data_IF_202392590661
#
_entry.id   IF_202392590661
#
_cell.length_a   1.000
_cell.length_b   1.000
_cell.length_c   1.000
_cell.angle_alpha   90.00
_cell.angle_beta   90.00
_cell.angle_gamma   90.00
#
_symmetry.space_group_name_H-M   'P 1'
#
loop_
_entity.id
_entity.type
_entity.pdbx_description
1 polymer ?
#
# COMPACT_ATOMS: atom_id res chain seq x y z
N UNK A 1 -24.80 -24.39 -1.48
CA UNK A 1 -25.37 -23.10 -0.77
C UNK A 1 -24.79 -23.67 0.55
N UNK A 2 -23.46 -22.98 1.15
CA UNK A 2 -22.36 -22.64 2.43
C UNK A 2 -24.37 -23.03 2.78
N UNK A 3 -24.49 -23.07 4.37
CA UNK A 3 -25.89 -22.67 5.06
C UNK A 3 -25.72 -21.70 5.69
N UNK A 4 -26.55 -20.92 5.37
CA UNK A 4 -26.93 -19.40 6.03
C UNK A 4 -26.74 -19.12 7.72
N UNK A 5 -26.40 -20.54 8.15
CA UNK A 5 -25.64 -20.74 9.80
C UNK A 5 -24.62 -20.03 10.23
N UNK A 6 -23.43 -20.38 9.14
CA UNK A 6 -21.88 -20.54 9.16
C UNK A 6 -21.67 -18.76 8.87
N UNK A 7 -22.45 -18.14 7.95
CA UNK A 7 -21.79 -16.56 7.59
C UNK A 7 -22.90 -15.94 8.92
N UNK A 8 -23.57 -15.99 9.24
CA UNK A 8 -24.29 -15.38 10.48
C UNK A 8 -23.28 -15.76 11.65
N UNK A 9 -23.00 -16.76 12.14
CA UNK A 9 -22.07 -17.68 12.74
C UNK A 9 -20.61 -16.51 13.21
N UNK A 10 -19.88 -16.69 12.17
CA UNK A 10 -19.02 -15.94 11.68
C UNK A 10 -18.87 -14.26 11.83
N UNK A 11 -19.84 -14.03 10.85
CA UNK A 11 -20.16 -12.95 11.86
C UNK A 11 -19.95 -12.51 13.50
N UNK A 12 -21.03 -12.98 13.74
CA UNK A 12 -21.25 -12.99 15.38
C UNK A 12 -19.76 -12.84 16.44
N UNK A 13 -19.16 -14.32 15.96
CA UNK A 13 -17.95 -14.35 16.46
C UNK A 13 -17.36 -13.44 16.17
N UNK A 14 -16.29 -12.82 14.77
CA UNK A 14 -15.93 -11.74 14.56
C UNK A 14 -16.20 -10.27 15.78
N UNK A 15 -17.20 -10.15 15.34
CA UNK A 15 -17.61 -8.69 16.28
C UNK A 15 -17.64 -8.91 17.63
N UNK A 16 -17.92 -10.50 18.33
CA UNK A 16 -17.73 -10.19 19.52
C UNK A 16 -15.98 -9.91 20.39
N UNK A 17 -15.53 -10.98 18.97
CA UNK A 17 -13.71 -10.84 19.72
C UNK A 17 -13.03 -9.61 18.94
N UNK A 18 -13.87 -8.84 18.34
CA UNK A 18 -13.46 -7.42 17.94
C UNK A 18 -13.45 -6.38 19.12
N UNK A 19 -14.91 -6.98 20.01
CA UNK A 19 -14.79 -5.88 20.85
C UNK A 19 -14.19 -5.62 21.86
N UNK A 20 -13.11 -6.51 21.64
CA UNK A 20 -12.51 -6.54 22.99
C UNK A 20 -11.25 -5.10 22.97
N UNK A 21 -11.22 -4.53 24.19
CA UNK A 21 -10.61 -2.96 23.84
C UNK A 21 -9.22 -3.00 23.52
N UNK A 22 -9.29 -4.39 23.84
CA UNK A 22 -7.29 -4.70 23.20
C UNK A 22 -7.26 -4.07 21.66
N UNK A 23 -8.26 -4.51 20.76
CA UNK A 23 -8.63 -3.95 19.82
C UNK A 23 -8.89 -2.16 19.30
N UNK A 24 -9.26 -2.08 20.22
CA UNK A 24 -8.95 -0.03 20.21
C UNK A 24 -8.32 0.78 20.76
N UNK A 25 -7.56 0.11 20.94
CA UNK A 25 -5.90 0.89 21.92
C UNK A 25 -4.59 0.64 20.69
N UNK A 26 -4.15 1.99 20.16
CA UNK A 26 -2.65 2.20 19.27
C UNK A 26 -1.84 1.41 19.76
N UNK A 27 -1.43 1.61 21.66
CA UNK A 27 -0.40 0.94 22.25
C UNK A 27 -0.64 -1.03 21.93
N UNK A 28 -1.70 -1.62 21.88
CA UNK A 28 -1.91 -2.82 21.75
C UNK A 28 -1.35 -3.45 20.43
N UNK A 29 -1.23 -2.16 19.68
CA UNK A 29 -1.34 -2.27 17.91
C UNK A 29 -0.06 -2.67 17.77
N UNK A 30 0.83 -1.31 18.49
CA UNK A 30 2.28 -1.15 18.43
C UNK A 30 2.57 -2.82 18.81
N UNK A 31 2.28 -2.88 19.97
CA UNK A 31 2.82 -4.42 20.57
C UNK A 31 2.29 -5.86 19.80
N UNK A 32 0.98 -5.86 19.45
CA UNK A 32 0.74 -6.94 17.96
C UNK A 32 1.47 -6.68 17.06
N UNK A 33 2.25 -5.75 16.57
CA UNK A 33 2.82 -6.04 15.68
C UNK A 33 4.47 -6.29 15.59
N UNK A 34 5.13 -5.70 17.22
CA UNK A 34 6.49 -6.37 17.76
C UNK A 34 6.69 -7.69 18.04
N UNK A 35 5.56 -8.44 18.52
CA UNK A 35 5.27 -9.54 19.78
C UNK A 35 4.22 -10.68 18.96
N UNK A 36 4.00 -10.10 17.72
CA UNK A 36 2.60 -11.53 16.85
C UNK A 36 3.22 -13.32 16.99
N UNK A 37 4.16 -13.02 17.45
CA UNK A 37 4.60 -14.80 18.04
C UNK A 37 4.19 -15.19 19.66
N UNK A 38 3.85 -14.30 20.22
CA UNK A 38 3.79 -14.29 21.59
C UNK A 38 2.07 -14.69 22.03
N UNK A 39 1.91 -14.76 23.06
CA UNK A 39 0.71 -15.45 23.39
C UNK A 39 -0.11 -13.99 23.83
N UNK A 40 -1.47 -13.90 23.18
CA UNK A 40 -2.57 -12.95 23.10
C UNK A 40 -3.32 -12.84 24.61
N UNK A 41 -3.19 -11.64 25.03
CA UNK A 41 -4.15 -11.82 26.02
C UNK A 41 -5.74 -10.87 25.86
N UNK A 42 -6.65 -11.37 26.46
CA UNK A 42 -7.91 -10.98 26.14
C UNK A 42 -8.43 -9.76 27.64
N UNK A 43 -8.41 -8.63 27.43
CA UNK A 43 -8.75 -7.50 28.28
C UNK A 43 -10.71 -8.24 28.96
N UNK A 44 -11.11 -8.54 27.96
CA UNK A 44 -12.34 -8.83 28.59
C UNK A 44 -12.38 -10.42 29.50
N UNK A 45 -11.59 -11.33 28.74
CA UNK A 45 -11.76 -12.65 30.07
C UNK A 45 -10.25 -12.26 31.20
N UNK A 46 -9.24 -12.11 31.28
CA UNK A 46 -8.35 -11.30 31.60
C UNK A 46 -7.68 -12.59 32.15
N UNK A 47 -7.92 -13.59 30.71
CA UNK A 47 -6.88 -14.67 30.70
C UNK A 47 -6.14 -14.37 29.16
N UNK A 48 -4.40 -15.13 29.48
CA UNK A 48 -3.34 -15.42 28.43
C UNK A 48 -4.13 -16.80 28.08
N UNK A 49 -4.02 -17.00 26.45
CA UNK A 49 -4.86 -17.91 25.81
C UNK A 49 -3.05 -18.76 25.35
N UNK A 50 -2.39 -19.53 26.32
CA UNK A 50 -0.47 -19.94 25.75
C UNK A 50 -0.90 -20.77 24.46
N UNK A 51 -2.37 -21.54 23.93
CA UNK A 51 -2.37 -22.46 23.01
C UNK A 51 -2.30 -21.47 21.35
N UNK A 52 -2.96 -20.66 22.11
CA UNK A 52 -3.11 -19.67 20.41
C UNK A 52 -2.06 -18.39 20.66
N UNK A 53 -0.72 -18.18 19.31
CA UNK A 53 -1.01 -17.18 19.48
C UNK A 53 -1.06 -16.01 18.31
N UNK A 54 -0.79 -14.66 18.88
CA UNK A 54 -1.32 -13.54 18.14
C UNK A 54 -1.09 -13.49 16.58
N UNK A 55 0.02 -14.39 16.26
CA UNK A 55 -0.10 -14.91 14.64
C UNK A 55 -0.63 -15.73 14.01
N UNK A 56 -1.00 -17.14 14.66
CA UNK A 56 -1.94 -17.99 14.56
C UNK A 56 -3.55 -17.45 14.33
N UNK A 57 -4.10 -16.33 15.10
CA UNK A 57 -5.23 -15.48 15.03
C UNK A 57 -5.49 -14.63 13.88
N UNK A 58 -4.34 -13.74 13.80
CA UNK A 58 -4.14 -13.04 12.70
C UNK A 58 -3.80 -13.59 11.31
N UNK A 59 -3.34 -14.69 10.96
CA UNK A 59 -3.36 -15.60 9.88
C UNK A 59 -4.65 -15.97 9.91
N UNK A 60 -5.39 -16.53 10.49
CA UNK A 60 -6.93 -17.13 10.50
C UNK A 60 -7.80 -16.35 9.99
N UNK A 61 -7.89 -14.80 10.51
CA UNK A 61 -8.85 -13.68 10.47
C UNK A 61 -8.05 -12.97 8.58
N UNK A 62 -6.42 -13.24 8.44
CA UNK A 62 -6.34 -13.01 7.09
C UNK A 62 -6.57 -13.71 5.84
N UNK A 63 -6.74 -15.55 6.23
CA UNK A 63 -7.21 -16.03 5.19
C UNK A 63 -8.98 -15.20 4.87
N UNK A 64 -10.04 -15.35 5.82
CA UNK A 64 -11.19 -14.88 5.90
C UNK A 64 -11.15 -14.01 5.11
N UNK A 65 -10.37 -12.68 5.49
CA UNK A 65 -10.15 -11.52 4.62
C UNK A 65 -9.54 -11.78 3.14
N UNK A 66 -8.78 -12.49 2.74
CA UNK A 66 -8.63 -12.32 1.39
C UNK A 66 -9.84 -13.63 0.55
N UNK A 67 -9.97 -14.38 1.18
CA UNK A 67 -11.37 -15.38 0.56
C UNK A 67 -12.37 -14.29 0.28
N UNK A 68 -12.50 -12.79 1.16
CA UNK A 68 -14.11 -12.17 0.89
C UNK A 68 -13.42 -10.92 -0.31
N UNK A 69 -11.91 -10.51 -0.15
CA UNK A 69 -11.65 -9.87 -1.42
C UNK A 69 -11.57 -10.55 -2.53
N UNK A 70 -11.42 -11.70 -2.27
CA UNK A 70 -11.78 -12.58 -3.78
C UNK A 70 -13.17 -12.30 -4.28
N UNK A 71 -13.77 -13.31 -3.10
CA UNK A 71 -15.09 -13.43 -3.87
C UNK A 71 -15.91 -11.90 -4.26
N UNK A 72 -15.52 -10.13 -3.55
CA UNK A 72 -16.07 -9.22 -4.08
C UNK A 72 -15.35 -8.98 -5.64
N UNK A 73 -14.06 -8.98 -5.57
CA UNK A 73 -13.38 -9.56 -7.06
C UNK A 73 -14.41 -10.51 -8.28
N UNK A 74 -14.56 -11.29 -7.97
CA UNK A 74 -15.32 -11.98 -8.98
C UNK A 74 -16.38 -11.74 -9.01
N UNK A 75 -17.51 -11.13 -8.07
CA UNK A 75 -18.91 -10.39 -7.99
C UNK A 75 -19.20 -9.10 -9.21
N UNK A 76 -18.23 -8.29 -8.98
CA UNK A 76 -17.92 -7.43 -9.59
C UNK A 76 -17.70 -7.45 -11.84
N UNK A 77 -17.08 -8.22 -11.59
CA UNK A 77 -16.86 -8.74 -12.91
C UNK A 77 -17.92 -9.85 -13.70
N UNK A 78 -18.68 -10.14 -12.49
CA UNK A 78 -19.85 -11.12 -13.37
C UNK A 78 -21.12 -11.28 -13.03
N UNK A 79 -21.73 -10.41 -12.48
CA UNK A 79 -23.01 -9.73 -12.28
C UNK A 79 -23.11 -8.27 -11.49
N UNK A 80 -24.29 -8.21 -11.28
CA UNK A 80 -24.67 -6.82 -10.78
C UNK A 80 -24.65 -7.55 -9.08
N UNK A 81 -24.51 -6.59 -8.17
CA UNK A 81 -24.62 -7.00 -6.71
C UNK A 81 -26.27 -7.11 -6.42
N UNK A 82 -26.76 -8.29 -6.22
CA UNK A 82 -27.85 -8.59 -4.97
C UNK A 82 -27.33 -8.54 -4.03
N UNK A 83 -27.83 -7.23 -3.41
CA UNK A 83 -27.81 -6.41 -1.89
C UNK A 83 -28.79 -7.83 -1.03
N UNK A 84 -28.26 -9.30 -1.40
CA UNK A 84 -28.50 -10.32 -0.41
C UNK A 84 -28.03 -10.12 0.87
N UNK A 85 -28.48 -10.96 1.95
CA UNK A 85 -27.98 -10.84 3.24
C UNK A 85 -26.65 -10.91 3.57
N UNK A 86 -26.31 -12.42 2.90
CA UNK A 86 -24.87 -12.75 2.85
C UNK A 86 -23.96 -11.95 2.65
N UNK A 87 -24.56 -11.21 1.46
CA UNK A 87 -23.28 -10.23 0.90
C UNK A 87 -22.96 -8.52 1.76
N UNK A 88 -24.38 -8.47 2.42
CA UNK A 88 -24.31 -7.53 3.75
C UNK A 88 -23.17 -8.09 4.80
N UNK A 89 -23.62 -9.52 5.00
CA UNK A 89 -22.51 -9.89 6.04
C UNK A 89 -21.03 -10.17 5.90
N UNK A 90 -20.55 -10.80 4.50
CA UNK A 90 -19.34 -10.43 3.59
C UNK A 90 -19.00 -8.98 4.22
N UNK A 91 -19.45 -7.98 3.08
CA UNK A 91 -18.83 -6.62 3.70
C UNK A 91 -18.61 -6.20 5.19
N UNK A 92 -19.73 -6.55 5.93
CA UNK A 92 -19.06 -6.12 7.51
C UNK A 92 -18.46 -6.95 8.10
N UNK A 93 -18.14 -8.35 7.72
CA UNK A 93 -17.07 -8.91 8.32
C UNK A 93 -15.20 -8.62 7.81
N UNK A 94 -15.60 -8.29 6.65
CA UNK A 94 -14.54 -7.69 6.28
C UNK A 94 -14.19 -5.95 6.57
N UNK A 95 -15.18 -5.48 6.70
CA UNK A 95 -14.90 -4.27 7.16
C UNK A 95 -14.22 -4.58 8.86
N UNK A 96 -15.16 -5.16 9.30
CA UNK A 96 -14.81 -5.25 10.86
C UNK A 96 -13.21 -5.76 10.91
N UNK A 97 -12.69 -6.80 9.90
CA UNK A 97 -11.49 -6.92 9.97
C UNK A 97 -10.20 -5.65 9.41
N UNK A 98 -10.75 -4.85 8.88
CA UNK A 98 -10.16 -3.86 8.35
C UNK A 98 -9.85 -2.75 8.99
N UNK A 99 -11.00 -2.58 9.76
CA UNK A 99 -11.06 -1.39 11.11
C UNK A 99 -10.50 -1.55 12.00
N UNK A 100 -10.39 -2.87 12.25
CA UNK A 100 -9.60 -3.21 13.57
C UNK A 100 -8.22 -3.36 13.61
N UNK A 101 -7.55 -3.55 12.21
CA UNK A 101 -6.07 -3.26 11.84
C UNK A 101 -5.62 -4.74 11.64
N UNK A 102 -6.67 -5.65 11.74
CA UNK A 102 -6.18 -7.14 11.80
C UNK A 102 -5.63 -7.61 10.07
N UNK A 103 -5.90 -7.33 9.46
CA UNK A 103 -5.72 -7.35 7.81
C UNK A 103 -4.25 -6.65 7.59
N UNK A 104 -4.05 -5.32 8.30
CA UNK A 104 -3.21 -4.86 7.83
C UNK A 104 -1.69 -5.32 9.11
N UNK A 105 -1.85 -6.00 10.07
CA UNK A 105 -1.22 -6.66 10.90
C UNK A 105 -0.64 -7.73 9.78
N UNK A 106 -1.39 -8.58 9.33
CA UNK A 106 -0.71 -9.83 8.49
C UNK A 106 -0.44 -9.24 7.18
N UNK A 107 -0.15 -8.01 7.04
CA UNK A 107 0.84 -7.98 5.72
C UNK A 107 1.90 -7.27 6.30
N UNK A 108 2.44 -7.73 7.56
CA UNK A 108 3.96 -7.99 8.19
C UNK A 108 4.35 -6.25 8.04
N UNK A 109 3.68 -5.34 7.54
CA UNK A 109 3.97 -3.81 6.72
C UNK A 109 3.82 -3.05 7.61
N UNK A 110 4.86 -2.19 8.51
CA UNK A 110 5.02 -1.01 9.20
C UNK A 110 4.06 0.10 8.65
N UNK A 111 4.43 0.45 7.56
CA UNK A 111 3.40 1.45 6.33
C UNK A 111 1.91 1.00 6.56
N UNK A 112 1.84 -0.35 6.59
CA UNK A 112 0.17 -0.48 6.86
C UNK A 112 -0.35 -0.68 7.99
N UNK A 113 0.68 -1.11 9.01
CA UNK A 113 0.11 -0.46 10.19
C UNK A 113 -0.22 1.22 10.47
N UNK A 114 0.23 1.78 9.57
CA UNK A 114 0.72 2.94 10.29
C UNK A 114 -1.47 3.94 9.71
N UNK A 115 -1.43 3.03 8.35
CA UNK A 115 -2.62 3.81 7.88
C UNK A 115 -3.69 2.97 9.10
N UNK A 116 -3.71 1.41 9.18
CA UNK A 116 -4.49 1.16 9.83
C UNK A 116 -4.54 1.63 11.74
N UNK A 117 -3.78 2.36 12.22
CA UNK A 117 -3.72 3.46 13.32
C UNK A 117 -4.46 4.44 13.53
N UNK A 118 -5.34 4.41 12.12
CA UNK A 118 -6.34 5.57 12.53
C UNK A 118 -7.72 5.24 12.66
N UNK A 119 -8.19 3.78 12.53
CA UNK A 119 -8.89 3.08 13.24
C UNK A 119 -8.92 3.61 14.93
N UNK A 120 -8.02 3.38 15.34
CA UNK A 120 -7.86 3.25 17.00
C UNK A 120 -7.59 4.51 17.97
N UNK A 121 -8.20 4.16 19.10
CA UNK A 121 -8.29 5.50 19.89
C UNK A 121 -6.85 6.24 20.27
N UNK A 122 -7.56 7.21 19.96
CA UNK A 122 -5.73 8.26 20.45
C UNK A 122 -6.18 9.67 21.15
N UNK A 123 -5.86 9.77 22.29
CA UNK A 123 -5.99 11.23 22.79
C UNK A 123 -5.75 12.22 22.02
N UNK A 124 -4.20 12.36 21.49
CA UNK A 124 -4.06 13.37 20.67
C UNK A 124 -3.87 13.10 18.87
N UNK A 125 -3.84 13.66 18.62
CA UNK A 125 -3.67 13.00 16.49
C UNK A 125 -2.69 12.57 16.25
N UNK A 126 -1.50 13.91 17.40
CA UNK A 126 0.07 13.22 16.62
C UNK A 126 -0.26 11.77 17.62
N UNK A 127 -0.36 11.33 18.57
CA UNK A 127 -0.44 9.96 18.90
C UNK A 127 -0.21 8.86 18.21
N UNK A 128 -1.06 9.22 16.63
CA UNK A 128 -0.67 8.00 16.07
C UNK A 128 0.57 7.92 15.36
N UNK A 129 1.69 8.95 15.74
CA UNK A 129 3.09 8.97 15.29
C UNK A 129 4.09 8.23 16.75
N UNK A 130 3.94 8.97 16.94
CA UNK A 130 4.54 8.56 18.61
C UNK A 130 4.02 7.39 19.19
N UNK A 131 2.98 7.00 19.18
CA UNK A 131 2.58 5.77 19.32
C UNK A 131 2.89 4.27 18.75
N UNK A 132 3.21 4.54 17.46
CA UNK A 132 3.99 3.51 16.49
C UNK A 132 5.30 3.88 16.39
N UNK A 133 6.44 5.33 16.81
CA UNK A 133 7.37 5.00 15.94
C UNK A 133 8.55 4.11 16.36
N UNK A 134 8.15 3.18 17.20
CA UNK A 134 8.99 2.30 17.47
C UNK A 134 8.99 0.76 16.95
N UNK A 135 7.79 0.90 15.84
CA UNK A 135 8.00 -0.17 14.78
C UNK A 135 9.24 -0.05 13.47
N UNK A 136 8.82 1.61 13.21
CA UNK A 136 9.74 2.23 12.26
C UNK A 136 11.04 2.18 12.88
N UNK A 137 11.17 1.96 14.20
CA UNK A 137 12.47 1.97 15.07
C UNK A 137 13.42 3.70 14.63
N UNK A 138 12.76 5.18 14.27
CA UNK A 138 12.92 6.31 14.41
C UNK A 138 12.63 6.96 15.27
N UNK A 139 13.18 8.20 16.38
CA UNK A 139 12.48 8.96 17.30
C UNK A 139 12.20 10.57 15.99
N UNK A 140 10.93 11.27 16.24
CA UNK A 140 10.93 12.20 15.43
C UNK A 140 10.06 13.06 16.89
N UNK A 141 9.75 14.26 16.44
CA UNK A 141 9.03 15.31 17.25
C UNK A 141 10.31 15.54 18.82
N UNK A 142 9.45 15.58 19.75
CA UNK A 142 10.29 15.53 21.08
C UNK A 142 10.49 14.47 21.13
N UNK A 143 10.94 13.11 20.99
CA UNK A 143 11.68 12.07 21.15
C UNK A 143 12.73 11.80 20.64
N UNK A 144 12.96 12.85 19.57
CA UNK A 144 14.26 12.83 19.14
C UNK A 144 15.60 13.73 20.04
N UNK A 145 17.00 12.77 20.29
CA UNK A 145 17.67 13.41 21.29
C UNK A 145 18.25 14.85 20.99
N UNK A 146 17.94 15.11 22.53
CA UNK A 146 18.47 17.27 22.17
C UNK A 146 17.19 17.90 21.60
N UNK A 147 15.94 17.23 21.67
CA UNK A 147 14.94 17.90 20.73
C UNK A 147 14.24 18.96 22.37
N UNK A 148 13.56 20.27 22.18
CA UNK A 148 13.24 20.57 22.92
C UNK A 148 11.40 20.09 23.74
N UNK A 149 11.54 19.71 24.82
CA UNK A 149 10.70 18.39 25.52
C UNK A 149 9.24 19.62 25.00
N UNK A 150 9.28 20.78 25.09
CA UNK A 150 7.89 21.78 25.55
C UNK A 150 7.80 22.42 23.48
N UNK A 151 8.29 21.41 22.73
CA UNK A 151 8.02 21.79 21.63
C UNK A 151 6.58 21.17 20.76
N UNK A 152 5.82 22.42 19.78
CA UNK A 152 4.84 21.85 19.96
C UNK A 152 4.60 20.59 18.41
N UNK A 153 4.78 19.64 17.88
CA UNK A 153 4.73 19.06 17.11
C UNK A 153 2.91 19.03 16.47
N UNK A 154 2.57 19.09 15.09
CA UNK A 154 1.60 18.79 14.31
C UNK A 154 1.22 17.28 13.84
N UNK A 155 1.11 17.04 13.52
CA UNK A 155 0.27 15.93 12.94
C UNK A 155 1.15 15.36 11.62
N UNK A 156 0.84 16.43 11.08
CA UNK A 156 1.47 16.42 9.60
C UNK A 156 3.24 16.89 9.53
N UNK A 157 3.17 17.68 10.20
CA UNK A 157 4.93 17.87 10.94
C UNK A 157 5.92 16.13 11.20
N UNK A 158 4.68 15.97 12.09
CA UNK A 158 5.67 14.31 12.44
C UNK A 158 5.45 13.84 11.29
N UNK A 159 4.46 13.31 10.33
CA UNK A 159 4.48 12.53 9.26
C UNK A 159 5.48 12.50 8.14
N UNK A 160 5.49 13.87 8.15
CA UNK A 160 6.81 14.64 7.02
C UNK A 160 8.24 14.36 7.56
N UNK A 161 8.30 14.39 9.30
CA UNK A 161 9.71 13.95 9.79
C UNK A 161 9.76 12.33 9.31
N UNK A 162 8.97 11.60 9.75
CA UNK A 162 9.06 10.28 9.42
C UNK A 162 8.98 9.58 8.12
N UNK A 163 8.63 10.23 6.89
CA UNK A 163 8.57 10.54 5.52
C UNK A 163 9.78 10.35 5.44
N UNK A 164 10.71 11.37 5.83
CA UNK A 164 12.20 11.53 5.42
C UNK A 164 13.19 10.64 5.76
N UNK A 165 13.02 10.32 6.97
CA UNK A 165 13.65 9.07 7.80
C UNK A 165 13.76 7.68 6.57
N UNK A 166 12.01 7.82 6.21
CA UNK A 166 12.08 6.50 5.54
C UNK A 166 12.22 6.64 3.70
N UNK A 167 12.46 7.98 3.44
CA UNK A 167 13.24 8.16 2.35
C UNK A 167 14.41 7.39 2.33
N UNK A 168 15.22 8.31 2.91
CA UNK A 168 16.63 8.10 3.47
C UNK A 168 16.86 6.62 3.86
N UNK A 169 16.51 5.82 4.73
CA UNK A 169 16.71 4.89 5.19
C UNK A 169 16.12 3.34 4.68
N UNK A 170 14.58 3.50 4.02
CA UNK A 170 14.15 2.55 3.13
C UNK A 170 13.47 3.35 2.20
N UNK A 171 14.66 3.78 0.95
CA UNK A 171 13.83 4.39 0.06
C UNK A 171 13.19 3.67 -1.27
N UNK A 172 13.25 2.27 -1.40
CA UNK A 172 12.15 1.12 -2.23
C UNK A 172 10.46 1.08 -1.18
N UNK A 173 11.40 0.72 0.20
CA UNK A 173 10.09 -0.04 0.56
C UNK A 173 8.97 1.13 1.18
N UNK A 174 9.66 2.47 1.32
CA UNK A 174 8.89 2.96 1.65
C UNK A 174 8.04 4.57 0.12
N UNK A 175 8.05 3.34 -0.29
CA UNK A 175 7.42 4.23 -2.24
C UNK A 175 6.34 2.75 -2.15
N UNK A 176 6.99 1.51 -2.22
CA UNK A 176 6.02 0.48 -2.64
C UNK A 176 4.74 0.56 -1.85
N UNK A 177 3.49 1.48 -2.00
CA UNK A 177 2.18 2.08 -1.45
C UNK A 177 1.66 2.67 -2.67
N UNK A 178 0.10 2.64 -2.23
CA UNK A 178 -0.46 3.68 -2.92
C UNK A 178 -1.58 4.08 -2.24
N UNK A 179 -2.07 5.01 -2.78
CA UNK A 179 -3.48 5.69 -1.92
C UNK A 179 -4.37 5.80 -1.99
N UNK A 180 -5.35 5.53 -1.04
CA UNK A 180 -6.97 5.14 -1.17
C UNK A 180 -7.60 6.55 -1.41
N UNK A 181 -7.60 7.36 -0.92
CA UNK A 181 -7.74 8.91 -1.35
C UNK A 181 -6.62 9.88 -1.61
N UNK A 182 -7.34 10.83 -2.55
CA UNK A 182 -6.45 12.06 -2.94
C UNK A 182 -5.69 12.54 -1.65
N UNK A 183 -4.22 12.58 -1.59
CA UNK A 183 -3.23 13.21 -0.96
C UNK A 183 -3.08 14.70 -1.35
N UNK A 184 -2.81 15.46 0.06
CA UNK A 184 -2.54 16.45 -0.08
C UNK A 184 -1.75 17.39 -0.60
N UNK A 185 -1.96 17.93 -1.73
CA UNK A 185 -0.25 18.57 -2.24
C UNK A 185 0.62 18.84 -2.23
N UNK A 186 2.13 18.20 -2.47
CA UNK A 186 3.24 17.81 -1.75
C UNK A 186 3.08 16.77 -0.48
N UNK A 187 2.42 15.81 -0.39
CA UNK A 187 2.36 15.03 0.20
C UNK A 187 2.30 13.22 0.17
N UNK A 188 2.14 13.28 -1.08
CA UNK A 188 2.29 12.40 -2.39
C UNK A 188 3.68 11.50 -2.48
N UNK A 189 5.00 12.08 -1.55
CA UNK A 189 6.31 11.33 -1.35
C UNK A 189 6.13 10.73 -0.11
N UNK A 190 5.45 10.38 1.21
CA UNK A 190 5.15 9.89 1.95
C UNK A 190 4.36 9.28 2.23
N UNK A 191 4.47 7.82 3.56
CA UNK A 191 2.92 7.64 4.07
C UNK A 191 2.19 8.24 4.74
N UNK A 192 0.91 8.18 4.33
CA UNK A 192 -0.62 8.77 4.61
C UNK A 192 -1.23 7.98 5.12
N UNK A 193 -2.44 8.36 6.02
CA UNK A 193 -3.76 7.40 6.72
C UNK A 193 -4.12 6.65 5.24
N UNK A 194 -3.70 7.14 4.42
CA UNK A 194 -4.78 6.33 2.95
C UNK A 194 -3.96 5.52 2.40
N UNK A 195 -2.92 5.38 3.03
CA UNK A 195 -1.66 4.65 2.44
C UNK A 195 -1.79 3.08 2.31
N UNK A 196 -1.79 2.05 1.38
CA UNK A 196 -1.95 0.97 1.27
C UNK A 196 -1.09 0.05 0.70
N UNK A 197 -1.00 -1.23 0.78
CA UNK A 197 0.31 -1.59 0.38
C UNK A 197 -0.62 -2.77 -1.14
N UNK A 198 0.14 -2.73 -1.85
CA UNK A 198 -0.47 -3.35 -2.96
C UNK A 198 -0.22 -5.06 -2.83
N UNK A 199 -1.39 -6.07 -3.06
CA UNK A 199 -1.59 -7.28 -2.99
C UNK A 199 -1.55 -7.67 -4.61
N UNK A 200 -0.19 -7.60 -5.11
CA UNK A 200 -0.13 -8.15 -6.37
C UNK A 200 0.16 -9.54 -6.28
N UNK A 201 -0.25 -10.54 -4.93
CA UNK A 201 -0.93 -12.13 -5.17
C UNK A 201 0.92 -12.75 -5.23
N UNK A 202 1.38 -11.90 -4.83
CA UNK A 202 3.03 -12.92 -4.19
C UNK A 202 3.29 -13.67 -2.88
N UNK A 203 3.92 -14.60 -2.97
CA UNK A 203 3.84 -15.73 -2.09
C UNK A 203 3.66 -15.58 -0.70
N UNK A 204 4.54 -14.23 -0.32
CA UNK A 204 4.57 -13.37 0.64
C UNK A 204 4.47 -12.22 0.64
N UNK A 205 4.10 -11.44 2.13
CA UNK A 205 3.73 -9.58 1.75
C UNK A 205 4.97 -9.13 1.41
N UNK A 206 5.09 -8.26 0.77
CA UNK A 206 5.69 -7.46 -0.29
C UNK A 206 7.03 -7.38 0.45
N UNK A 207 6.80 -6.41 1.73
CA UNK A 207 7.79 -6.13 2.07
C UNK A 207 8.42 -6.75 3.37
N UNK A 208 8.28 -7.90 2.96
CA UNK A 208 9.50 -9.28 3.91
C UNK A 208 10.18 -9.49 2.80
N UNK A 209 10.17 -9.14 1.58
CA UNK A 209 11.44 -9.53 0.54
C UNK A 209 12.64 -8.86 0.75
N UNK A 210 13.69 -9.40 0.44
CA UNK A 210 14.79 -8.29 0.23
C UNK A 210 15.08 -7.78 -1.50
N UNK A 211 15.08 -6.49 -0.81
CA UNK A 211 15.42 -5.52 -2.21
C UNK A 211 17.09 -4.91 -1.78
N UNK A 212 17.37 -4.95 -3.31
CA UNK A 212 18.09 -4.38 -3.82
C UNK A 212 17.99 -3.77 -4.69
N UNK A 213 18.59 -2.12 -3.60
CA UNK A 213 18.24 -0.30 -4.28
C UNK A 213 19.01 0.14 -5.26
N UNK A 214 18.05 0.53 -6.04
CA UNK A 214 19.10 1.48 -7.30
C UNK A 214 18.58 2.68 -7.29
N UNK A 215 17.88 3.21 -6.32
CA UNK A 215 17.45 4.76 -5.84
C UNK A 215 18.10 4.87 -5.05
N UNK A 216 18.77 6.58 -4.97
CA UNK A 216 18.37 7.33 -4.23
C UNK A 216 17.62 8.34 -3.60
N UNK A 217 16.74 7.89 -2.71
CA UNK A 217 15.31 9.36 -2.19
C UNK A 217 16.03 10.27 -1.23
N UNK A 218 15.29 11.34 -0.98
CA UNK A 218 15.77 12.31 -0.01
C UNK A 218 14.77 13.84 0.05
N UNK A 219 14.31 13.82 0.70
CA UNK A 219 13.36 15.40 0.98
C UNK A 219 13.77 16.71 1.09
N UNK A 220 13.40 17.63 1.32
CA UNK A 220 14.02 19.36 1.49
C UNK A 220 13.03 20.44 1.57
N UNK A 221 13.00 21.50 2.23
CA UNK A 221 12.25 21.97 2.41
C UNK A 221 12.15 23.17 1.18
N UNK A 222 11.04 23.38 0.00
CA UNK A 222 10.92 24.09 -0.95
C UNK A 222 9.34 24.49 -1.08
N UNK A 223 9.24 25.09 -2.35
CA UNK A 223 7.84 25.86 -2.51
C UNK A 223 7.68 25.60 -4.14
N UNK A 224 6.05 25.53 -3.88
CA UNK A 224 5.20 24.40 -4.99
C UNK A 224 4.20 25.79 -5.38
N UNK A 225 4.29 26.95 -6.13
CA UNK A 225 3.15 27.61 -6.57
C UNK A 225 3.27 28.79 -5.24
N UNK A 226 4.27 28.89 -5.05
CA UNK A 226 4.72 29.87 -3.80
C UNK A 226 4.17 29.68 -2.47
N UNK A 227 3.86 28.59 -2.29
CA UNK A 227 3.46 27.86 -0.63
C UNK A 227 4.68 26.99 -0.46
N UNK A 228 4.98 27.03 0.54
CA UNK A 228 6.36 26.23 1.60
C UNK A 228 5.69 25.11 1.53
N UNK A 229 6.30 23.66 0.93
CA UNK A 229 6.67 22.59 0.93
C UNK A 229 7.33 21.83 1.00
N UNK A 230 7.35 20.81 1.17
CA UNK A 230 8.38 19.51 1.38
C UNK A 230 8.77 19.02 0.04
N UNK A 231 9.53 18.62 -0.47
CA UNK A 231 9.90 18.23 -2.16
C UNK A 231 10.87 16.90 -1.92
N UNK A 232 10.09 16.22 -2.45
CA UNK A 232 10.96 14.61 -2.70
C UNK A 232 12.41 14.94 -4.00
N UNK A 233 13.38 14.53 -3.36
CA UNK A 233 13.84 14.36 -4.75
C UNK A 233 13.84 13.25 -5.33
N UNK A 234 14.90 12.45 -6.21
CA UNK A 234 15.46 11.10 -6.46
C UNK A 234 16.73 11.40 -7.05
N UNK A 235 17.22 10.37 -7.66
CA UNK A 235 18.31 9.82 -8.47
C UNK A 235 18.56 8.30 -8.68
N UNK A 236 17.72 7.97 -9.73
CA UNK A 236 17.34 6.52 -10.22
C UNK A 236 17.71 6.83 -11.62
N UNK A 237 17.98 5.30 -12.51
CA UNK A 237 17.00 5.07 -13.52
C UNK A 237 15.34 5.59 -13.83
N UNK A 238 15.37 6.21 -15.24
CA UNK A 238 13.83 6.87 -15.76
C UNK A 238 13.90 5.99 -16.78
N UNK A 239 12.74 5.37 -17.27
CA UNK A 239 12.05 5.27 -18.53
C UNK A 239 10.71 5.18 -18.53
N UNK A 240 10.21 6.31 -20.17
CA UNK A 240 8.91 6.11 -20.23
C UNK A 240 7.81 4.60 -20.10
N UNK A 241 7.40 4.99 -19.63
CA UNK A 241 6.20 3.77 -19.85
C UNK A 241 6.43 3.49 -20.96
N UNK A 242 5.31 3.91 -22.05
CA UNK A 242 5.34 3.41 -23.43
C UNK A 242 7.10 2.40 -23.58
N UNK A 243 7.73 2.70 -23.62
CA UNK A 243 8.85 2.05 -23.77
C UNK A 243 8.85 0.86 -23.11
N UNK A 244 8.76 0.52 -21.82
CA UNK A 244 8.45 -0.69 -21.23
C UNK A 244 7.23 -1.70 -21.59
N UNK A 245 6.18 -0.97 -21.51
CA UNK A 245 5.52 -1.67 -21.87
C UNK A 245 5.16 -2.31 -23.42
N UNK A 246 5.64 -1.79 -23.99
CA UNK A 246 6.06 -2.62 -25.60
C UNK A 246 6.70 -3.82 -25.58
N UNK A 247 7.90 -4.22 -24.03
CA UNK A 247 9.13 -5.05 -23.49
C UNK A 247 7.84 -5.95 -22.34
N UNK A 248 7.15 -4.94 -22.34
CA UNK A 248 6.25 -6.41 -21.33
C UNK A 248 5.25 -6.85 -22.08
N UNK A 249 4.90 -6.66 -23.22
CA UNK A 249 3.62 -7.15 -24.46
C UNK A 249 4.70 -8.43 -24.57
N UNK A 250 6.25 -7.95 -25.58
CA UNK A 250 7.31 -9.17 -25.77
C UNK A 250 6.92 -10.72 -25.22
N UNK A 251 7.34 -10.21 -23.58
CA UNK A 251 7.68 -10.86 -22.63
C UNK A 251 6.39 -11.88 -22.40
N UNK A 252 5.00 -11.75 -22.39
CA UNK A 252 4.22 -12.18 -21.99
C UNK A 252 3.60 -13.08 -23.33
N UNK A 253 4.31 -12.54 -24.79
CA UNK A 253 4.06 -13.29 -25.84
C UNK A 253 4.59 -14.20 -25.91
N UNK A 254 5.77 -13.94 -25.39
CA UNK A 254 6.78 -15.31 -25.66
C UNK A 254 6.67 -16.44 -24.56
N UNK A 255 5.13 -16.62 -23.65
CA UNK A 255 4.92 -17.22 -22.68
C UNK A 255 5.86 -17.50 -21.73
N UNK A 256 6.56 -16.48 -21.45
CA UNK A 256 6.96 -16.28 -20.13
C UNK A 256 6.11 -16.95 -18.90
N UNK A 257 6.36 -18.88 -18.68
CA UNK A 257 5.38 -19.15 -17.75
C UNK A 257 6.17 -18.92 -16.77
N UNK A 258 5.12 -18.88 -15.65
CA UNK A 258 4.49 -18.43 -14.02
C UNK A 258 3.59 -19.34 -13.78
N UNK A 259 3.32 -19.69 -12.73
CA UNK A 259 2.37 -20.37 -12.01
C UNK A 259 0.69 -19.85 -12.16
N UNK A 260 -0.06 -20.33 -12.56
CA UNK A 260 -1.53 -19.60 -12.43
C UNK A 260 -1.97 -18.41 -12.39
N UNK A 261 -1.33 -18.06 -10.92
CA UNK A 261 -1.51 -16.78 -10.80
C UNK A 261 -0.41 -15.51 -10.80
N UNK A 262 0.41 -15.69 -12.22
CA UNK A 262 1.27 -14.88 -12.25
C UNK A 262 1.26 -14.94 -14.20
N UNK A 263 -0.38 -14.43 -14.68
CA UNK A 263 -0.84 -14.82 -16.07
C UNK A 263 -0.20 -13.09 -16.90
N UNK A 264 0.20 -12.07 -16.17
CA UNK A 264 0.81 -10.86 -16.52
C UNK A 264 2.47 -10.70 -15.51
N UNK A 265 3.30 -10.46 -16.60
CA UNK A 265 4.41 -10.11 -16.68
C UNK A 265 4.92 -9.01 -15.67
N UNK A 266 3.99 -7.70 -15.67
CA UNK A 266 3.77 -7.08 -14.72
C UNK A 266 2.31 -6.72 -13.69
N UNK A 267 2.37 -5.71 -12.46
CA UNK A 267 1.82 -5.37 -11.57
C UNK A 267 1.70 -3.91 -11.83
N UNK A 268 0.54 -3.40 -11.65
CA UNK A 268 0.38 -1.97 -11.52
C UNK A 268 -0.77 -1.56 -10.32
N UNK A 269 -0.48 -0.73 -9.82
CA UNK A 269 -1.75 0.14 -8.76
C UNK A 269 -1.58 1.48 -9.13
N UNK A 270 -2.34 2.28 -8.97
CA UNK A 270 -2.38 3.43 -9.18
C UNK A 270 -2.88 4.00 -7.75
N UNK A 271 -2.55 5.23 -7.31
CA UNK A 271 -2.92 6.59 -6.51
C UNK A 271 -4.25 6.85 -7.12
N UNK A 272 -5.27 6.99 -6.14
CA UNK A 272 -6.33 8.03 -6.20
C UNK A 272 -6.15 9.43 -6.09
N UNK A 273 -6.58 9.89 -7.02
CA UNK A 273 -6.70 11.52 -7.73
C UNK A 273 -7.92 12.44 -7.44
N UNK A 274 -7.69 13.42 -6.68
CA UNK A 274 -8.56 14.18 -6.40
C UNK A 274 -10.00 14.91 -7.66
N UNK A 275 -9.10 14.75 -8.81
CA UNK A 275 -9.97 15.31 -10.09
C UNK A 275 -9.17 15.94 -10.94
N UNK A 276 -8.09 15.41 -11.91
CA UNK A 276 -8.13 15.94 -13.30
C UNK A 276 -7.90 15.02 -14.42
N UNK A 277 -8.65 14.06 -14.69
CA UNK A 277 -9.03 13.32 -15.37
C UNK A 277 -10.25 12.33 -15.49
N UNK A 278 -11.58 12.65 -16.22
CA UNK A 278 -11.60 12.36 -17.18
C UNK A 278 -12.06 12.62 -18.67
N UNK A 279 -11.81 12.80 -19.68
CA UNK A 279 -13.03 11.35 -20.48
C UNK A 279 -12.42 11.36 -21.95
N UNK A 280 -12.81 10.20 -23.32
CA UNK A 280 -13.83 9.64 -23.26
C UNK A 280 -12.81 7.84 -23.52
N UNK A 281 -13.72 7.06 -22.95
CA UNK A 281 -13.52 5.66 -22.90
C UNK A 281 -12.46 4.49 -21.97
N UNK A 282 -13.34 4.77 -21.05
CA UNK A 282 -12.68 4.76 -19.53
C UNK A 282 -12.49 3.63 -18.64
N UNK A 283 -11.30 3.76 -18.38
CA UNK A 283 -11.50 2.90 -16.59
C UNK A 283 -11.60 3.34 -15.74
N UNK A 284 -12.59 4.44 -14.55
CA UNK A 284 -12.98 4.91 -13.70
C UNK A 284 -12.93 4.16 -12.42
N UNK A 285 -13.15 3.01 -12.28
CA UNK A 285 -13.06 1.96 -11.26
C UNK A 285 -11.82 2.20 -10.04
N UNK A 286 -10.86 2.45 -10.80
CA UNK A 286 -9.50 2.94 -10.07
C UNK A 286 -9.45 4.16 -9.09
N UNK A 287 -10.35 5.10 -9.63
CA UNK A 287 -10.46 6.08 -9.23
C UNK A 287 -11.35 6.86 -8.09
N UNK A 288 -12.30 6.09 -8.00
CA UNK A 288 -13.48 6.24 -7.16
C UNK A 288 -12.93 6.08 -5.65
N UNK A 289 -13.60 7.10 -4.73
CA UNK A 289 -12.93 7.62 -3.43
C UNK A 289 -13.28 6.04 -3.09
N UNK A 290 -12.28 5.41 -1.83
CA UNK A 290 -12.67 4.38 -1.10
C UNK A 290 -12.52 3.17 -1.83
N UNK A 291 -12.75 2.79 -3.12
CA UNK A 291 -12.34 1.56 -3.44
C UNK A 291 -10.93 1.09 -3.86
N UNK A 292 -11.09 -0.17 -2.57
CA UNK A 292 -10.17 -0.84 -2.62
C UNK A 292 -9.69 -2.47 -3.73
N UNK A 293 -9.21 -1.76 -4.94
CA UNK A 293 -8.74 -3.25 -5.90
C UNK A 293 -7.01 -2.82 -6.38
N UNK A 294 -6.32 -3.83 -6.09
CA UNK A 294 -5.35 -4.06 -6.95
C UNK A 294 -6.13 -5.30 -8.43
N UNK A 295 -5.63 -4.69 -9.75
CA UNK A 295 -6.21 -5.49 -11.05
C UNK A 295 -5.46 -7.16 -10.27
N UNK A 296 -6.38 -7.88 -10.82
CA UNK A 296 -6.13 -9.29 -10.81
C UNK A 296 -4.97 -9.32 -12.28
N UNK A 297 -4.01 -10.55 -11.81
CA UNK A 297 -3.31 -10.45 -13.02
C UNK A 297 -3.65 -11.45 -14.40
N UNK A 298 -2.70 -11.21 -15.03
CA UNK A 298 -3.12 -10.96 -16.68
C UNK A 298 -3.61 -9.94 -17.29
N UNK A 299 -5.00 -10.42 -17.57
CA UNK A 299 -6.17 -9.90 -18.83
C UNK A 299 -6.38 -8.26 -18.26
N UNK A 300 -6.45 -8.11 -16.33
CA UNK A 300 -7.07 -6.91 -16.43
C UNK A 300 -5.94 -5.96 -16.00
N UNK A 301 -4.98 -6.58 -15.60
CA UNK A 301 -3.42 -5.76 -15.71
C UNK A 301 -2.86 -5.29 -16.81
N UNK A 302 -3.25 -6.26 -18.24
CA UNK A 302 -2.98 -5.64 -19.79
C UNK A 302 -4.12 -4.65 -20.07
N UNK A 303 -5.43 -4.60 -20.00
CA UNK A 303 -5.98 -3.73 -20.22
C UNK A 303 -5.48 -2.50 -19.27
N UNK A 304 -5.12 -2.15 -17.97
CA UNK A 304 -4.80 -1.14 -17.20
C UNK A 304 -3.32 -0.37 -18.21
N UNK A 305 -2.35 -1.39 -17.98
CA UNK A 305 -1.06 -0.87 -18.87
C UNK A 305 -2.06 -0.20 -20.41
N UNK A 306 -2.02 -0.80 -21.00
CA UNK A 306 -2.92 -0.18 -22.43
C UNK A 306 -3.65 0.72 -22.00
N UNK A 307 -4.26 0.95 -20.91
CA UNK A 307 -5.23 2.77 -20.99
C UNK A 307 -4.02 3.77 -20.30
N UNK A 308 -3.25 3.21 -19.31
CA UNK A 308 -1.92 3.96 -19.35
C UNK A 308 -1.35 4.44 -20.63
N UNK A 309 -0.71 3.79 -21.21
CA UNK A 309 0.10 3.99 -22.40
C UNK A 309 -1.11 5.26 -23.31
N UNK A 310 -2.35 4.63 -23.52
CA UNK A 310 -2.90 5.37 -24.07
C UNK A 310 -3.26 7.46 -23.40
N UNK A 311 -3.04 7.32 -22.27
CA UNK A 311 -3.17 8.22 -21.42
C UNK A 311 -1.76 8.98 -21.36
N UNK A 312 -0.69 7.96 -21.87
CA UNK A 312 0.63 8.66 -21.98
C UNK A 312 0.98 9.55 -23.01
N UNK A 313 -0.10 9.52 -23.93
CA UNK A 313 0.26 10.17 -25.01
C UNK A 313 -0.59 11.89 -24.71
N UNK A 314 -1.23 11.65 -23.96
CA UNK A 314 -1.54 13.08 -23.43
C UNK A 314 -1.25 13.69 -22.24
N UNK A 315 -0.01 12.80 -21.20
CA UNK A 315 0.65 13.53 -20.54
C UNK A 315 1.98 12.70 -20.30
N UNK A 316 3.07 12.87 -20.90
CA UNK A 316 4.28 12.17 -20.03
C UNK A 316 4.30 11.06 -19.31
N UNK A 317 3.87 9.50 -18.87
CA UNK A 317 4.22 8.65 -17.33
C UNK A 317 5.84 8.05 -18.00
N UNK A 318 6.09 8.45 -16.91
CA UNK A 318 7.86 7.63 -16.62
C UNK A 318 7.52 6.58 -15.38
N UNK A 319 8.29 5.78 -15.52
CA UNK A 319 8.82 4.92 -14.58
C UNK A 319 10.00 4.98 -13.70
N UNK A 320 9.97 5.44 -12.59
CA UNK A 320 11.30 5.95 -12.13
C UNK A 320 11.83 4.19 -11.46
N UNK A 321 12.76 3.90 -11.48
CA UNK A 321 12.87 2.32 -11.17
C UNK A 321 13.56 2.79 -9.35
N UNK A 322 13.07 1.75 -8.56
CA UNK A 322 13.29 1.93 -7.27
C UNK A 322 14.23 0.75 -6.96
N UNK A 323 14.23 -0.26 -6.77
CA UNK A 323 14.79 -1.86 -6.69
C UNK A 323 14.48 -2.82 -7.43
N UNK A 324 15.37 -3.73 -6.84
CA UNK A 324 15.11 -5.49 -7.86
C UNK A 324 14.98 -6.67 -6.32
N UNK A 325 13.93 -7.37 -6.47
CA UNK A 325 14.23 -8.13 -5.12
C UNK A 325 13.46 -9.83 -6.24
N UNK A 326 13.95 -10.71 -5.35
CA UNK A 326 13.68 -12.09 -5.94
C UNK A 326 12.42 -13.18 -5.55
N UNK A 327 11.71 -13.19 -6.03
CA UNK A 327 10.34 -14.05 -5.77
C UNK A 327 10.77 -15.72 -6.07
N UNK A 328 10.57 -16.58 -5.35
CA UNK A 328 11.42 -17.85 -5.57
C UNK A 328 10.77 -18.82 -6.81
N UNK A 329 9.56 -18.60 -6.93
CA UNK A 329 8.82 -19.43 -7.88
C UNK A 329 8.55 -18.74 -9.08
N UNK A 330 8.85 -17.59 -9.20
CA UNK A 330 8.97 -16.67 -10.77
C UNK A 330 10.36 -15.95 -10.87
N UNK A 331 11.30 -15.76 -9.96
CA UNK A 331 12.44 -15.01 -10.41
C UNK A 331 12.95 -14.00 -10.15
N UNK A 332 13.59 -13.06 -10.46
CA UNK A 332 13.87 -11.19 -10.07
C UNK A 332 12.89 -10.59 -10.72
N UNK A 333 12.68 -9.87 -9.78
CA UNK A 333 11.36 -8.49 -10.40
C UNK A 333 12.24 -7.25 -10.48
N UNK A 334 11.89 -6.19 -10.58
CA UNK A 334 11.95 -5.27 -10.44
C UNK A 334 10.23 -4.15 -9.99
N UNK A 335 10.85 -3.16 -8.81
CA UNK A 335 9.64 -2.42 -8.91
C UNK A 335 10.32 -1.28 -9.18
N UNK A 336 9.09 -0.36 -9.52
CA UNK A 336 8.99 1.21 -9.62
C UNK A 336 8.24 2.08 -9.27
N UNK A 337 8.34 3.32 -8.86
CA UNK A 337 7.06 4.16 -9.01
C UNK A 337 6.90 4.91 -10.56
N UNK A 338 5.41 5.05 -10.56
CA UNK A 338 4.77 5.95 -11.86
C UNK A 338 5.01 7.61 -11.13
N UNK A 339 5.36 8.00 -12.39
CA UNK A 339 5.66 9.77 -12.10
C UNK A 339 4.97 10.24 -13.77
N UNK A 340 3.82 11.01 -13.07
CA UNK A 340 3.48 12.12 -14.31
C UNK A 340 4.36 13.02 -14.37
N UNK A 341 4.82 13.77 -15.79
CA UNK A 341 5.32 15.08 -15.80
C UNK A 341 4.56 16.00 -15.97
N UNK A 342 4.27 17.13 -15.12
CA UNK A 342 3.42 18.24 -14.75
C UNK A 342 4.10 19.46 -15.33
N UNK A 343 5.01 19.05 -16.28
CA UNK A 343 5.34 20.59 -17.24
C UNK A 343 7.01 20.73 -16.84
N UNK A 344 7.24 21.49 -17.54
CA UNK A 344 9.14 22.12 -17.11
C UNK A 344 8.56 23.01 -15.74
N UNK A 345 9.57 22.57 -14.52
CA UNK A 345 10.50 23.27 -13.69
C UNK A 345 9.46 22.97 -12.66
N UNK A 346 8.47 21.93 -12.79
CA UNK A 346 7.53 21.31 -11.50
C UNK A 346 7.97 20.31 -11.15
N UNK A 347 7.81 19.81 -9.90
CA UNK A 347 8.23 18.69 -9.75
C UNK A 347 7.28 17.46 -10.46
N UNK A 348 7.63 16.06 -10.32
CA UNK A 348 6.52 15.46 -10.98
C UNK A 348 5.71 15.27 -10.40
N UNK A 349 4.35 14.37 -10.36
CA UNK A 349 3.36 14.15 -9.92
C UNK A 349 3.61 12.12 -9.63
N UNK A 350 3.56 11.38 -8.58
CA UNK A 350 3.34 10.42 -7.92
C UNK A 350 1.76 9.90 -8.77
N UNK A 351 1.76 8.92 -9.37
CA UNK A 351 0.30 8.59 -9.86
C UNK A 351 0.12 6.85 -9.49
N UNK A 352 1.30 6.06 -8.71
CA UNK A 352 1.26 4.97 -8.71
C UNK A 352 2.74 4.08 -8.14
N UNK A 353 2.54 2.60 -8.36
CA UNK A 353 3.69 2.11 -8.36
C UNK A 353 3.48 0.69 -9.48
N UNK A 354 4.26 0.24 -9.35
CA UNK A 354 4.75 -1.14 -9.84
C UNK A 354 5.72 -1.92 -9.94
N UNK A 355 5.47 -3.70 -10.41
CA UNK A 355 6.70 -4.62 -10.14
C UNK A 355 6.19 -5.47 -11.46
N UNK A 356 7.60 -5.75 -11.97
CA UNK A 356 7.44 -6.62 -13.05
C UNK A 356 8.58 -7.65 -13.31
N UNK A 357 8.79 -8.82 -13.85
CA UNK A 357 9.70 -9.70 -14.19
C UNK A 357 10.95 -8.91 -14.72
N UNK A 358 11.83 -9.03 -14.18
CA UNK A 358 13.45 -8.63 -14.88
C UNK A 358 13.22 -8.81 -16.28
N UNK A 359 13.60 -10.16 -16.78
CA UNK A 359 13.62 -10.72 -18.09
C UNK A 359 12.26 -9.72 -19.07
N UNK A 360 11.42 -9.42 -18.34
CA UNK A 360 10.85 -8.48 -19.45
C UNK A 360 11.79 -6.84 -19.52
N UNK A 361 12.42 -6.98 -18.98
CA UNK A 361 13.36 -5.49 -19.43
C UNK A 361 14.44 -5.67 -20.47
N UNK A 362 15.15 -4.43 -21.34
CA UNK A 362 15.95 -4.50 -21.71
C UNK A 362 17.36 -3.22 -20.72
N UNK A 363 18.20 -3.42 -21.58
CA UNK A 363 18.88 -2.24 -20.74
C UNK A 363 18.29 -0.86 -20.18
N UNK A 364 18.86 -0.24 -19.01
CA UNK A 364 18.31 0.95 -18.66
C UNK A 364 19.39 2.09 -19.13
N UNK A 365 18.95 3.31 -19.13
CA UNK A 365 19.52 3.78 -19.57
C UNK A 365 20.40 4.63 -18.11
N UNK A 366 20.86 6.34 -18.61
CA UNK A 366 21.91 6.40 -17.31
C UNK A 366 20.79 6.71 -16.07
N UNK A 367 21.64 6.99 -14.97
CA UNK A 367 20.88 7.44 -13.70
C UNK A 367 20.28 9.03 -14.21
N UNK A 368 18.88 9.38 -13.85
CA UNK A 368 18.65 10.94 -13.69
C UNK A 368 18.17 11.57 -12.30
N UNK A 369 18.32 12.96 -12.52
CA UNK A 369 18.00 13.36 -10.75
C UNK A 369 16.69 14.20 -11.31
N UNK A 370 16.14 14.10 -10.67
CA UNK A 370 14.62 14.81 -10.18
C UNK A 370 13.66 14.97 -9.42
N UNK A 371 12.96 15.74 -9.18
CA UNK A 371 11.53 16.02 -7.92
C UNK A 371 10.69 15.90 -8.26
N UNK A 372 10.17 15.25 -7.23
CA UNK A 372 8.51 14.21 -6.91
C UNK A 372 7.56 15.02 -6.08
N UNK A 373 6.22 14.56 -6.46
CA UNK A 373 5.59 15.20 -4.99
C UNK A 373 4.38 14.19 -4.97
#
# INVERSE_FOLDING_TARGET
MAPENDLSRLHTTVDWFLADKWFSSLWTYQEAYLSQDCAWFSSRSGEVNPSVSLSQLVTRCARIGADLEQHFASVVYSTPPSRTRDQKFREEIYQMLSDHGILALAQRSPFALYSASWGRQTQKDYDRIYGIQQVFRFRVGTSVEGSDPDAKYTLLTLEAQLGRLLLENEPVKSQLHVFEEPVMQGCGWHISPTSRIPQWGFPRPLLEYQFTRFCSLSAYDGSIGGQSTVIAQYTSYLQELSSLQARWRNADERHLTGSSEFRSVHKISLDVVKSSLPVPGEKPEYRTWGHRRDDLSGFYQHQLSAWLGAQASAATITVLLLGEFHVETVGKHYCGMLLQNEGCGRPRRRIGVCAWRAEATGAWASQQSGTFV
#
